data_IF_508125533370
#
_entry.id   IF_508125533370
#
_cell.length_a   1.000
_cell.length_b   1.000
_cell.length_c   1.000
_cell.angle_alpha   90.00
_cell.angle_beta   90.00
_cell.angle_gamma   90.00
#
_symmetry.space_group_name_H-M   'P 1'
#
loop_
_entity.id
_entity.type
_entity.pdbx_description
1 polymer ?
#
# COMPACT_ATOMS: atom_id res chain seq x y z
N UNK A 1 -5.13 0.03 17.95
CA UNK A 1 -4.45 1.55 17.65
C UNK A 1 -3.73 1.33 15.95
N UNK A 2 -4.67 2.03 15.21
CA UNK A 2 -3.92 1.96 13.72
C UNK A 2 -2.31 2.55 13.98
N UNK A 3 -1.65 1.72 13.36
CA UNK A 3 -0.28 2.08 13.00
C UNK A 3 0.07 3.41 12.33
N UNK A 4 1.08 4.45 12.19
CA UNK A 4 0.82 5.50 11.39
C UNK A 4 2.57 5.96 11.08
N UNK A 5 2.74 5.49 9.94
CA UNK A 5 4.12 5.84 9.43
C UNK A 5 4.21 7.67 8.87
N UNK A 6 4.74 8.26 9.22
CA UNK A 6 4.38 10.12 8.58
C UNK A 6 5.17 9.82 7.61
N UNK A 7 6.42 9.07 7.76
CA UNK A 7 7.69 8.21 6.18
C UNK A 7 6.35 8.88 4.87
N UNK A 8 5.64 7.80 5.14
CA UNK A 8 4.21 7.22 3.78
C UNK A 8 4.25 8.47 3.68
N UNK A 9 3.54 9.42 4.14
CA UNK A 9 3.20 10.60 4.07
C UNK A 9 4.21 11.58 3.23
N UNK A 10 4.96 11.88 3.53
CA UNK A 10 6.02 12.39 3.12
C UNK A 10 6.60 12.12 1.32
N UNK A 11 6.53 10.65 1.25
CA UNK A 11 6.90 10.59 -0.17
C UNK A 11 6.21 9.39 -1.26
N UNK A 12 5.00 9.30 -0.70
CA UNK A 12 3.67 8.33 -1.57
C UNK A 12 3.54 9.21 -3.03
N UNK A 13 3.99 10.66 -2.80
CA UNK A 13 3.20 11.20 -4.03
C UNK A 13 4.28 10.96 -4.91
N UNK A 14 5.56 10.87 -4.84
CA UNK A 14 7.21 10.93 -5.62
C UNK A 14 7.14 9.18 -5.97
N UNK A 15 6.93 8.17 -4.80
CA UNK A 15 6.93 7.13 -5.38
C UNK A 15 5.71 6.60 -5.89
N UNK A 16 4.86 6.87 -6.01
CA UNK A 16 3.66 6.62 -6.53
C UNK A 16 3.67 7.03 -8.19
N UNK A 17 4.53 8.13 -8.87
CA UNK A 17 4.95 8.39 -10.28
C UNK A 17 5.58 6.98 -10.70
N UNK A 18 6.24 6.41 -10.07
CA UNK A 18 7.36 5.83 -10.65
C UNK A 18 6.26 4.25 -10.95
N UNK A 19 5.72 4.39 -9.50
CA UNK A 19 5.08 2.89 -9.78
C UNK A 19 3.90 2.36 -10.70
N UNK A 20 3.40 3.97 -11.05
CA UNK A 20 2.47 4.18 -11.87
C UNK A 20 3.11 3.87 -13.24
N UNK A 21 4.14 4.20 -13.68
CA UNK A 21 4.74 3.76 -14.81
C UNK A 21 5.20 2.66 -15.15
N UNK A 22 5.94 2.01 -13.73
CA UNK A 22 6.35 0.65 -14.18
C UNK A 22 5.36 -1.00 -14.08
N UNK A 23 4.15 -0.32 -13.45
CA UNK A 23 2.96 -1.38 -13.31
C UNK A 23 1.70 -0.80 -14.03
N UNK A 24 2.08 -0.19 -15.08
CA UNK A 24 0.53 0.15 -16.13
C UNK A 24 0.77 -1.02 -16.93
N UNK A 25 0.95 -1.78 -17.52
CA UNK A 25 0.35 -3.38 -17.71
C UNK A 25 -0.04 -4.60 -17.01
N UNK A 26 0.38 -4.26 -15.79
CA UNK A 26 0.41 -4.85 -14.70
C UNK A 26 -1.09 -5.35 -13.93
N UNK A 27 -1.30 -6.46 -13.86
CA UNK A 27 -3.01 -6.75 -13.05
C UNK A 27 -2.59 -7.20 -11.74
N UNK A 28 -1.86 -7.91 -11.14
CA UNK A 28 -1.14 -8.53 -9.80
C UNK A 28 -0.40 -7.75 -9.43
N UNK A 29 -0.27 -7.71 -8.29
CA UNK A 29 1.05 -6.84 -7.21
C UNK A 29 0.90 -7.03 -5.62
N UNK A 30 2.04 -7.99 -6.04
CA UNK A 30 2.84 -8.16 -4.52
C UNK A 30 3.55 -6.98 -3.55
N UNK A 31 3.34 -6.46 -2.43
CA UNK A 31 3.92 -5.53 -1.98
C UNK A 31 4.71 -6.47 -0.57
N UNK A 32 5.79 -6.69 -0.37
CA UNK A 32 6.83 -7.22 0.51
C UNK A 32 7.36 -6.01 1.29
N UNK A 33 7.05 -6.81 2.47
CA UNK A 33 7.33 -5.29 3.93
C UNK A 33 6.01 -4.00 4.10
N UNK A 34 4.98 -4.23 3.55
CA UNK A 34 4.27 -3.74 3.46
C UNK A 34 3.90 -2.62 5.13
N UNK A 35 4.55 -3.19 6.31
CA UNK A 35 4.25 -2.22 7.56
C UNK A 35 3.58 -1.92 7.99
N UNK A 36 2.69 -0.42 7.78
CA UNK A 36 1.92 0.05 8.48
C UNK A 36 0.60 -0.33 7.66
N UNK A 37 0.66 -0.15 6.09
CA UNK A 37 0.12 -0.87 4.72
C UNK A 37 -0.68 0.58 4.38
N UNK A 38 -0.03 1.70 4.80
CA UNK A 38 -0.45 2.99 4.36
C UNK A 38 -0.45 3.14 2.62
N UNK A 39 0.51 2.55 2.15
CA UNK A 39 1.42 2.69 0.42
C UNK A 39 0.40 1.65 -0.11
N UNK A 40 -0.08 1.15 0.05
CA UNK A 40 -0.59 -0.26 -0.15
C UNK A 40 -2.31 0.85 -0.64
N UNK A 41 -2.87 1.05 0.34
CA UNK A 41 -4.12 2.01 0.32
C UNK A 41 -3.85 3.20 -0.81
N UNK A 42 -3.10 3.76 -0.26
CA UNK A 42 -2.56 5.60 -1.02
C UNK A 42 -2.50 4.80 -2.94
N UNK A 43 -1.98 3.81 -3.03
CA UNK A 43 -1.66 3.15 -4.63
C UNK A 43 -2.83 2.50 -5.50
N UNK A 44 -3.50 1.48 -4.43
CA UNK A 44 -4.63 0.85 -4.56
C UNK A 44 -5.38 1.70 -5.26
N UNK A 45 -5.78 2.58 -4.69
CA UNK A 45 -7.05 3.70 -4.75
C UNK A 45 -6.64 4.18 -6.68
N UNK A 46 -5.12 4.54 -6.12
CA UNK A 46 -5.41 5.32 -7.72
C UNK A 46 -4.72 4.61 -8.77
N UNK A 47 -4.72 2.95 -8.39
CA UNK A 47 -4.13 1.84 -9.79
C UNK A 47 -5.73 0.90 -9.72
N UNK A 48 -6.05 1.36 -9.55
CA UNK A 48 -7.43 0.47 -9.61
C UNK A 48 -7.63 -0.82 -10.85
N UNK A 49 -6.76 -0.78 -12.04
CA UNK A 49 -6.79 -2.17 -12.55
C UNK A 49 -5.65 -2.83 -12.23
N UNK A 50 -4.87 -2.89 -11.04
CA UNK A 50 -4.01 -3.74 -9.96
C UNK A 50 -4.95 -3.92 -8.92
N UNK A 51 -4.76 -5.17 -8.48
CA UNK A 51 -5.10 -6.24 -7.76
C UNK A 51 -3.71 -6.19 -6.18
N UNK A 52 -3.58 -5.41 -5.78
CA UNK A 52 -2.64 -4.88 -4.80
C UNK A 52 -2.61 -6.07 -3.07
N UNK A 53 -1.62 -6.28 -3.08
CA UNK A 53 -1.86 -7.81 -2.29
C UNK A 53 -0.29 -7.55 -1.08
N UNK A 54 -0.93 -6.98 0.32
CA UNK A 54 -0.17 -6.56 0.88
C UNK A 54 0.77 -7.61 1.61
N UNK A 55 2.21 -7.57 2.07
CA UNK A 55 2.68 -9.17 2.83
C UNK A 55 3.67 -8.54 3.75
N UNK A 56 3.56 -9.04 4.83
CA UNK A 56 4.62 -8.31 5.85
C UNK A 56 4.30 -9.89 6.97
N UNK A 57 5.27 -9.56 7.80
CA UNK A 57 5.61 -10.70 9.75
C UNK A 57 4.16 -10.50 10.18
N UNK A 58 3.97 -11.50 10.32
CA UNK A 58 2.73 -11.84 11.12
C UNK A 58 2.05 -10.85 12.66
N UNK A 59 3.86 -10.00 12.82
CA UNK A 59 2.94 -9.18 13.77
C UNK A 59 2.39 -7.78 13.61
N UNK A 60 2.51 -7.46 11.89
CA UNK A 60 2.43 -6.45 11.53
C UNK A 60 1.24 -6.43 10.67
N UNK A 61 0.36 -7.51 10.43
CA UNK A 61 -0.87 -8.24 10.28
C UNK A 61 -2.21 -6.82 10.28
N UNK A 62 -2.16 -7.04 11.79
CA UNK A 62 -3.20 -6.51 12.60
C UNK A 62 -3.02 -4.95 12.22
N UNK A 63 -1.97 -4.28 12.25
CA UNK A 63 -1.75 -3.21 11.45
C UNK A 63 -2.22 -2.67 10.09
N UNK A 64 -1.86 -3.72 9.31
CA UNK A 64 -2.04 -3.48 7.47
C UNK A 64 -3.36 -3.87 7.35
N UNK A 65 -4.39 -5.06 8.26
CA UNK A 65 -5.87 -5.34 8.20
C UNK A 65 -6.58 -3.96 8.81
N UNK A 66 -6.21 -3.35 10.13
CA UNK A 66 -6.46 -2.09 10.69
C UNK A 66 -6.45 -0.76 9.46
N UNK A 67 -5.30 -1.13 8.52
CA UNK A 67 -5.21 0.31 7.57
C UNK A 67 -6.48 -0.23 6.55
N UNK A 68 -6.37 -0.90 6.30
CA UNK A 68 -7.50 -1.39 5.04
C UNK A 68 -8.87 -0.90 5.62
N UNK A 69 -9.47 -1.29 6.70
CA UNK A 69 -11.19 -0.99 7.78
C UNK A 69 -11.11 0.86 6.98
N UNK A 70 -10.20 1.59 6.71
CA UNK A 70 -10.54 2.94 6.63
C UNK A 70 -11.46 3.22 4.93
N UNK A 71 -11.18 2.13 4.13
CA UNK A 71 -11.81 2.15 2.99
C UNK A 71 -13.03 1.80 2.31
N UNK A 72 -13.91 1.38 3.52
CA UNK A 72 -15.60 0.63 3.62
C UNK A 72 -16.37 1.80 4.25
#
# INVERSE_FOLDING_TARGET
MKPYAESCDQNRDVIFEVIREHFAAAEQLLEIGSGTGQHAIYFAERLPHLSWQTSDRLENHAGILACADRHG
#
